data_IF_796708652842
#
_entry.id   IF_796708652842
#
_cell.length_a   1.000
_cell.length_b   1.000
_cell.length_c   1.000
_cell.angle_alpha   90.00
_cell.angle_beta   90.00
_cell.angle_gamma   90.00
#
_symmetry.space_group_name_H-M   'P 1'
#
loop_
_entity.id
_entity.type
_entity.pdbx_description
1 polymer ?
#
# COMPACT_ATOMS: atom_id res chain seq x y z
N UNK A 1 12.57 -23.37 1.72
CA UNK A 1 11.13 -24.02 2.20
C UNK A 1 10.57 -22.88 2.21
N UNK A 2 9.64 -22.24 0.50
CA UNK A 2 9.09 -21.20 0.42
C UNK A 2 7.92 -21.52 1.29
N UNK A 3 7.39 -20.54 2.79
CA UNK A 3 6.64 -20.88 3.11
C UNK A 3 5.35 -19.99 2.37
N UNK A 4 4.20 -21.21 1.46
CA UNK A 4 3.18 -20.72 0.86
C UNK A 4 2.39 -20.57 2.01
N UNK A 5 2.25 -19.10 2.48
CA UNK A 5 1.39 -18.25 2.91
C UNK A 5 0.14 -18.25 2.37
N UNK A 6 -0.81 -19.37 2.23
CA UNK A 6 -2.21 -19.38 1.34
C UNK A 6 -2.69 -18.10 1.97
N UNK A 7 -2.43 -16.77 0.99
CA UNK A 7 -3.30 -15.90 1.20
C UNK A 7 -5.40 -15.88 1.66
N UNK A 8 -5.62 -16.15 2.86
CA UNK A 8 -7.38 -16.75 2.71
C UNK A 8 -7.83 -15.17 2.39
N UNK A 9 -7.86 -14.57 0.77
CA UNK A 9 -9.08 -13.49 0.91
C UNK A 9 -10.04 -13.35 1.44
N UNK A 10 -10.68 -14.57 1.42
CA UNK A 10 -12.16 -13.97 2.24
C UNK A 10 -12.11 -13.37 3.82
N UNK A 11 -11.21 -14.20 4.62
CA UNK A 11 -10.26 -13.71 5.62
C UNK A 11 -9.94 -12.13 6.21
N UNK A 12 -9.09 -12.13 4.57
CA UNK A 12 -8.79 -11.18 5.04
C UNK A 12 -10.08 -9.58 4.12
N UNK A 13 -10.59 -10.12 3.61
CA UNK A 13 -12.17 -9.24 3.31
C UNK A 13 -12.89 -8.99 4.48
N UNK A 14 -12.81 -9.78 4.89
CA UNK A 14 -13.43 -9.87 6.65
C UNK A 14 -13.26 -9.38 7.45
N UNK A 15 -11.96 -9.03 7.58
CA UNK A 15 -11.20 -7.87 8.54
C UNK A 15 -10.92 -7.01 8.23
N UNK A 16 -11.09 -6.44 6.95
CA UNK A 16 -11.40 -4.84 6.66
C UNK A 16 -12.59 -4.17 6.61
N UNK A 17 -13.75 -5.56 6.25
CA UNK A 17 -15.06 -5.15 6.55
C UNK A 17 -15.62 -4.77 8.35
N UNK A 18 -14.59 -5.44 8.96
CA UNK A 18 -15.01 -5.07 10.41
C UNK A 18 -14.48 -3.80 11.21
N UNK A 19 -13.30 -3.51 10.39
CA UNK A 19 -12.35 -2.28 10.29
C UNK A 19 -13.60 -1.27 10.17
N UNK A 20 -14.54 -1.22 9.17
CA UNK A 20 -15.34 0.05 8.78
C UNK A 20 -16.47 0.02 9.91
N UNK A 21 -16.20 1.08 10.51
CA UNK A 21 -17.62 1.26 11.77
C UNK A 21 -18.68 1.82 11.36
N UNK A 22 -19.08 2.08 10.11
CA UNK A 22 -20.07 2.42 9.60
C UNK A 22 -21.33 1.67 9.43
N UNK A 23 -20.33 0.43 8.93
CA UNK A 23 -21.27 -1.03 8.16
C UNK A 23 -21.69 -1.98 9.21
N UNK A 24 -21.68 -1.85 10.55
CA UNK A 24 -21.86 -2.17 11.53
C UNK A 24 -22.67 -3.61 11.68
N UNK A 25 -21.86 -4.73 11.16
CA UNK A 25 -22.40 -6.01 10.79
C UNK A 25 -22.21 -6.73 11.92
N UNK A 26 -23.57 -7.23 11.93
CA UNK A 26 -23.42 -8.46 13.30
C UNK A 26 -23.12 -9.42 12.76
N UNK A 27 -22.50 -10.45 13.78
CA UNK A 27 -21.56 -11.73 13.86
C UNK A 27 -22.20 -12.69 13.10
N UNK A 28 -23.75 -12.59 12.71
CA UNK A 28 -24.35 -13.51 12.13
C UNK A 28 -24.47 -13.59 10.55
N UNK A 29 -24.47 -11.92 10.44
CA UNK A 29 -24.54 -11.58 8.68
C UNK A 29 -22.95 -11.80 8.29
N UNK A 30 -21.84 -11.58 9.06
CA UNK A 30 -20.28 -11.77 8.84
C UNK A 30 -20.25 -13.39 8.68
N UNK A 31 -20.93 -14.40 9.38
CA UNK A 31 -20.80 -15.65 9.07
C UNK A 31 -21.38 -16.22 8.21
N UNK A 32 -22.63 -15.53 7.80
CA UNK A 32 -23.84 -15.74 6.48
C UNK A 32 -22.56 -15.53 5.66
N UNK A 33 -22.15 -14.16 4.93
CA UNK A 33 -21.43 -13.79 3.85
C UNK A 33 -19.67 -14.58 3.73
N UNK A 34 -19.34 -14.85 5.14
CA UNK A 34 -18.16 -15.75 4.99
C UNK A 34 -18.80 -17.12 4.31
N UNK A 35 -19.47 -17.74 4.78
CA UNK A 35 -19.63 -19.17 3.98
C UNK A 35 -20.07 -18.73 2.70
N UNK A 36 -20.70 -18.20 2.84
CA UNK A 36 -21.55 -17.98 0.93
C UNK A 36 -20.30 -17.63 0.11
N UNK A 37 -19.40 -16.54 0.52
CA UNK A 37 -18.30 -16.25 -0.20
C UNK A 37 -16.74 -17.63 -0.09
N UNK A 38 -16.75 -18.49 0.84
CA UNK A 38 -15.84 -19.42 0.93
C UNK A 38 -16.62 -20.44 -0.37
N UNK A 39 -18.09 -20.66 -0.33
CA UNK A 39 -18.52 -21.80 -1.41
C UNK A 39 -18.64 -20.76 -2.61
N UNK A 40 -18.60 -19.98 -2.91
CA UNK A 40 -18.70 -19.09 -4.31
C UNK A 40 -17.37 -18.67 -4.72
N UNK A 41 -16.52 -18.38 -3.86
CA UNK A 41 -14.94 -18.26 -4.31
C UNK A 41 -13.68 -19.37 -3.41
N UNK A 42 -14.21 -20.19 -2.67
CA UNK A 42 -12.90 -21.30 -2.24
C UNK A 42 -13.00 -21.95 -3.50
N UNK A 43 -11.92 -22.91 -3.11
CA UNK A 43 -11.26 -23.65 -3.74
C UNK A 43 -10.23 -23.25 -5.11
N UNK A 44 -10.40 -21.94 -5.31
CA UNK A 44 -9.26 -21.62 -6.46
C UNK A 44 -8.19 -20.63 -5.50
N UNK A 45 -6.74 -20.85 -5.72
CA UNK A 45 -5.87 -19.80 -5.33
C UNK A 45 -5.69 -18.91 -6.47
N UNK A 46 -6.19 -17.85 -5.92
CA UNK A 46 -6.15 -16.40 -5.98
C UNK A 46 -4.84 -15.56 -5.66
N UNK A 47 -3.81 -15.33 -6.52
CA UNK A 47 -3.14 -14.36 -6.28
C UNK A 47 -3.31 -12.78 -5.85
N UNK A 48 -2.81 -12.70 -4.26
CA UNK A 48 -3.15 -11.45 -3.64
C UNK A 48 -2.01 -10.97 -3.67
N UNK A 49 -2.03 -9.43 -4.70
CA UNK A 49 -0.60 -8.83 -4.38
C UNK A 49 -0.43 -8.34 -3.03
N UNK A 50 0.47 -8.54 -2.34
CA UNK A 50 0.66 -8.00 -0.91
C UNK A 50 0.89 -6.56 -0.99
N UNK A 51 0.19 -5.47 0.05
CA UNK A 51 -0.06 -4.70 0.64
C UNK A 51 1.16 -3.52 -0.40
N UNK A 52 0.33 -2.76 -1.11
CA UNK A 52 0.16 -1.15 -1.12
C UNK A 52 1.74 -0.80 -0.44
N UNK A 53 2.82 -1.16 -0.54
CA UNK A 53 3.58 -0.10 -0.74
C UNK A 53 3.39 0.97 -0.52
N UNK A 54 3.56 2.47 0.31
CA UNK A 54 2.94 3.54 -0.19
C UNK A 54 4.23 3.93 -1.21
N UNK A 55 4.00 4.12 -2.47
CA UNK A 55 5.31 3.98 -3.68
C UNK A 55 5.10 5.68 -3.84
N UNK A 56 4.35 6.47 -2.65
CA UNK A 56 4.66 8.10 -3.02
C UNK A 56 5.06 8.68 -1.69
N UNK A 57 4.96 7.91 -0.36
CA UNK A 57 5.90 8.24 0.51
C UNK A 57 7.00 7.63 0.40
N UNK A 58 7.73 6.54 -0.03
CA UNK A 58 8.63 6.20 -0.10
C UNK A 58 9.47 7.00 -1.65
N UNK A 59 8.87 7.59 -2.50
CA UNK A 59 9.24 8.47 -3.35
C UNK A 59 9.84 9.53 -3.03
N UNK A 60 9.21 10.17 -2.13
CA UNK A 60 9.06 11.60 -1.16
C UNK A 60 10.04 11.61 -0.22
N UNK A 61 10.36 10.29 0.30
CA UNK A 61 11.52 10.03 1.21
C UNK A 61 12.76 9.97 0.61
N UNK A 62 13.05 9.14 -0.37
CA UNK A 62 14.06 8.79 -1.59
C UNK A 62 14.47 10.58 -1.61
N UNK A 63 13.73 11.48 -2.42
CA UNK A 63 13.69 12.22 -2.45
C UNK A 63 14.45 13.64 -1.81
N UNK A 64 13.40 13.24 -0.31
CA UNK A 64 14.20 14.41 0.71
C UNK A 64 15.88 13.80 1.45
N UNK A 65 15.93 12.47 1.03
CA UNK A 65 17.56 12.24 2.13
C UNK A 65 18.43 11.71 0.80
N UNK A 66 17.79 11.73 0.00
CA UNK A 66 19.16 11.08 -1.33
C UNK A 66 20.12 12.39 -1.50
N UNK A 67 21.41 12.27 -1.52
CA UNK A 67 22.38 12.81 -1.43
C UNK A 67 23.61 12.57 -1.87
N UNK A 68 23.56 12.25 -2.82
CA UNK A 68 24.35 11.32 -4.94
C UNK A 68 25.15 10.16 -3.99
N UNK A 69 25.61 10.02 -2.23
CA UNK A 69 26.54 9.33 -1.84
C UNK A 69 25.90 8.03 -1.14
N UNK A 70 24.68 8.20 -0.47
CA UNK A 70 23.74 7.41 0.55
C UNK A 70 23.42 6.38 -0.48
N UNK A 71 23.27 6.14 -1.76
CA UNK A 71 22.62 5.41 -2.86
C UNK A 71 22.42 3.69 -1.87
N UNK A 72 23.15 3.21 -1.16
CA UNK A 72 22.89 1.53 -0.98
C UNK A 72 22.43 1.47 0.18
N UNK A 73 22.98 2.58 1.24
CA UNK A 73 22.13 2.89 2.64
C UNK A 73 20.31 2.68 1.85
N UNK A 74 19.93 3.94 1.61
CA UNK A 74 18.25 4.07 0.70
C UNK A 74 17.83 2.76 0.32
N UNK A 75 18.68 2.05 0.03
CA UNK A 75 18.33 0.81 -1.04
C UNK A 75 17.91 -0.23 0.04
N UNK A 76 19.12 -0.13 0.92
CA UNK A 76 18.81 -1.43 2.15
C UNK A 76 17.95 -1.00 3.01
N UNK A 77 17.21 0.40 3.40
CA UNK A 77 15.98 1.07 4.21
C UNK A 77 15.04 0.57 3.50
N UNK A 78 15.05 0.94 2.20
CA UNK A 78 13.45 0.36 1.71
C UNK A 78 13.48 -0.98 1.26
N UNK A 79 14.53 -1.88 1.19
CA UNK A 79 14.54 -2.91 0.24
C UNK A 79 14.21 -3.11 -0.56
N UNK A 80 15.06 -2.44 -1.60
CA UNK A 80 14.55 -1.43 -3.26
C UNK A 80 16.08 -2.46 -3.95
N UNK A 81 15.77 -2.57 -5.09
CA UNK A 81 16.92 -2.93 -6.25
C UNK A 81 17.64 -1.66 -7.09
N UNK A 82 18.57 -1.57 -7.50
CA UNK A 82 19.05 -0.45 -8.13
C UNK A 82 18.43 0.11 -9.08
N UNK A 83 17.57 -0.85 -9.72
CA UNK A 83 16.61 -0.60 -10.79
C UNK A 83 15.46 0.44 -10.25
N UNK A 84 14.54 0.03 -9.06
CA UNK A 84 14.18 0.88 -8.63
C UNK A 84 14.40 1.41 -7.92
N UNK A 85 15.12 2.11 -7.63
CA UNK A 85 15.43 3.14 -7.10
C UNK A 85 15.71 3.99 -7.59
N UNK A 86 16.30 3.78 -9.13
CA UNK A 86 16.48 4.90 -10.19
C UNK A 86 14.76 5.34 -10.73
N UNK A 87 14.22 4.73 -10.85
CA UNK A 87 12.61 4.39 -11.13
C UNK A 87 11.97 5.43 -10.29
N UNK A 88 12.26 5.44 -8.84
CA UNK A 88 11.70 6.34 -8.12
C UNK A 88 11.89 7.35 -7.70
N UNK A 89 13.70 7.62 -7.76
CA UNK A 89 14.27 8.86 -8.00
C UNK A 89 13.81 9.86 -8.78
N UNK A 90 13.64 9.06 -10.32
CA UNK A 90 13.33 10.00 -11.48
C UNK A 90 11.45 10.59 -11.69
N UNK A 91 10.69 9.29 -11.12
CA UNK A 91 9.45 9.59 -10.63
C UNK A 91 8.99 11.08 -9.37
N UNK A 92 9.97 10.82 -8.32
CA UNK A 92 9.87 11.87 -7.40
C UNK A 92 9.90 12.77 -7.55
N UNK A 93 11.13 13.64 -9.16
CA UNK A 93 11.29 14.77 -9.97
C UNK A 93 10.00 15.42 -10.26
N UNK A 94 8.78 14.44 -10.57
CA UNK A 94 8.04 14.68 -11.46
C UNK A 94 7.14 14.76 -10.04
N UNK A 95 6.71 14.83 -8.56
CA UNK A 95 5.41 14.71 -7.73
C UNK A 95 5.59 16.49 -7.52
N UNK A 96 4.17 17.32 -7.91
CA UNK A 96 4.48 18.17 -7.46
C UNK A 96 4.71 18.80 -5.73
N UNK A 97 5.77 19.02 -5.71
CA UNK A 97 6.23 20.02 -4.10
C UNK A 97 4.83 20.51 -3.42
N UNK A 98 4.15 19.49 -2.55
CA UNK A 98 3.35 19.53 -1.50
C UNK A 98 3.81 20.94 -0.49
N UNK A 99 4.46 21.40 -0.63
CA UNK A 99 5.03 22.66 0.16
C UNK A 99 5.15 23.90 -0.62
N UNK A 100 4.24 24.60 -0.72
CA UNK A 100 3.76 26.25 -0.66
C UNK A 100 2.89 26.26 0.48
N UNK A 101 3.30 27.55 0.78
CA UNK A 101 1.71 27.72 1.80
C UNK A 101 0.80 28.75 1.06
N UNK A 102 -0.15 28.57 1.36
CA UNK A 102 -1.18 28.95 0.60
C UNK A 102 -1.14 30.59 0.46
N UNK A 103 -0.14 31.10 -0.73
CA UNK A 103 -0.45 32.55 -0.98
C UNK A 103 -1.07 32.96 -1.44
N UNK A 104 -2.05 33.84 -0.50
CA UNK A 104 -2.78 34.86 -0.64
C UNK A 104 -2.97 35.41 -1.88
N UNK A 105 -3.87 34.92 -2.37
CA UNK A 105 -4.47 35.96 -4.02
C UNK A 105 -5.57 36.99 -2.97
N UNK A 106 -5.08 37.85 -2.38
CA UNK A 106 -5.79 39.03 -2.74
C UNK A 106 -6.17 39.51 -3.88
N UNK A 107 -7.06 39.30 -4.22
CA UNK A 107 -7.64 40.06 -5.78
C UNK A 107 -8.25 41.56 -5.21
N UNK A 108 -7.69 42.87 -5.90
CA UNK A 108 -8.05 44.12 -5.49
C UNK A 108 -9.84 44.00 -6.12
#
# INVERSE_FOLDING_TARGET
MNDDQTYDIVSALLQELRAVPELALCDDILQKLERKMRLDWGGQAVYVKKVSVNVVERRRAIKARYNMTNRRELQAEFGISRGQFYKDLRAAERLPDEAGPASSLQFP
#
